data_IF_338001956870
#
_entry.id   IF_338001956870
#
_cell.length_a   1.000
_cell.length_b   1.000
_cell.length_c   1.000
_cell.angle_alpha   90.00
_cell.angle_beta   90.00
_cell.angle_gamma   90.00
#
_symmetry.space_group_name_H-M   'P 1'
#
loop_
_entity.id
_entity.type
_entity.pdbx_description
1 polymer ?
#
# COMPACT_ATOMS: atom_id res chain seq x y z
N UNK A 1 0.25 4.86 -5.18
CA UNK A 1 0.71 6.01 -3.99
C UNK A 1 -0.68 6.08 -3.17
N UNK A 2 -0.60 6.63 -1.79
CA UNK A 2 -0.95 6.74 -0.69
C UNK A 2 -1.31 7.93 -0.32
N UNK A 3 -2.64 8.73 0.09
CA UNK A 3 -2.81 10.13 0.00
C UNK A 3 -3.23 10.24 1.73
N UNK A 4 -2.54 11.13 2.46
CA UNK A 4 -4.05 11.72 3.60
C UNK A 4 -4.56 12.04 3.59
N UNK A 5 -5.60 11.39 4.37
CA UNK A 5 -7.13 11.68 4.46
C UNK A 5 -7.19 12.87 4.67
N UNK A 6 -6.50 13.79 5.23
CA UNK A 6 -7.00 15.00 6.26
C UNK A 6 -6.56 16.28 5.14
N UNK A 7 -4.83 16.18 4.61
CA UNK A 7 -4.58 17.51 3.83
C UNK A 7 -4.71 16.95 2.19
N UNK A 8 -5.01 15.73 1.63
CA UNK A 8 -4.95 15.14 1.05
C UNK A 8 -3.43 15.01 -0.14
N UNK A 9 -2.42 15.55 0.53
CA UNK A 9 -1.26 15.71 -0.08
C UNK A 9 -0.58 14.00 0.13
N UNK A 10 0.46 13.91 -0.97
CA UNK A 10 0.72 12.18 -1.02
C UNK A 10 1.87 12.09 0.49
N UNK A 11 1.84 10.70 0.84
CA UNK A 11 2.49 10.37 1.72
C UNK A 11 3.94 10.24 1.48
N UNK A 12 5.15 10.34 1.99
CA UNK A 12 6.34 9.88 2.48
C UNK A 12 6.90 8.17 2.42
N UNK A 13 7.54 7.85 1.55
CA UNK A 13 7.81 6.27 1.37
C UNK A 13 8.58 5.96 2.96
N UNK A 14 8.68 6.67 3.54
CA UNK A 14 9.46 6.51 4.94
C UNK A 14 8.27 6.39 5.85
N UNK A 15 8.12 4.82 6.42
CA UNK A 15 7.52 4.02 7.10
C UNK A 15 6.78 5.18 8.76
N UNK A 16 8.22 5.75 9.23
CA UNK A 16 8.11 6.28 10.79
C UNK A 16 7.09 7.65 10.32
N UNK A 17 6.73 8.31 9.25
CA UNK A 17 6.26 9.64 9.12
C UNK A 17 4.66 9.15 8.50
N UNK A 18 4.26 8.15 8.87
CA UNK A 18 2.62 7.79 8.09
C UNK A 18 2.35 6.96 9.73
N UNK A 19 0.53 7.38 9.64
CA UNK A 19 0.25 6.82 10.94
C UNK A 19 -1.13 6.12 10.61
N UNK A 20 -1.57 4.60 10.46
CA UNK A 20 -2.76 4.37 10.06
C UNK A 20 -4.31 4.20 11.20
N UNK A 21 -5.36 4.47 11.40
CA UNK A 21 -6.10 4.74 11.99
C UNK A 21 -6.87 2.99 11.61
N UNK A 22 -6.97 2.80 12.63
CA UNK A 22 -7.56 1.15 13.25
C UNK A 22 -9.38 1.31 13.27
N UNK A 23 -9.72 2.37 13.25
CA UNK A 23 -11.09 2.36 13.18
C UNK A 23 -11.50 2.42 11.44
N UNK A 24 -12.97 2.01 11.48
CA UNK A 24 -13.99 1.85 10.41
C UNK A 24 -13.55 3.03 9.15
N UNK A 25 -12.81 3.76 9.43
CA UNK A 25 -12.15 4.94 8.74
C UNK A 25 -11.27 4.97 7.99
N UNK A 26 -10.46 3.37 8.41
CA UNK A 26 -9.35 2.81 7.56
C UNK A 26 -8.19 4.23 7.02
N UNK A 27 -8.34 5.56 8.17
CA UNK A 27 -7.33 6.58 7.06
C UNK A 27 -6.39 6.78 7.37
N UNK A 28 -5.33 6.44 6.55
CA UNK A 28 -3.90 7.34 6.44
C UNK A 28 -3.40 8.36 6.83
N UNK A 29 -2.23 9.28 7.50
CA UNK A 29 -2.27 10.44 7.51
C UNK A 29 -0.46 10.45 7.95
N UNK A 30 -0.57 11.53 7.91
CA UNK A 30 1.48 11.95 8.03
C UNK A 30 0.80 12.63 9.73
N UNK A 31 2.46 12.47 10.55
CA UNK A 31 2.32 12.58 11.58
C UNK A 31 2.09 13.86 12.39
N UNK A 32 2.57 14.56 10.87
CA UNK A 32 2.01 16.24 11.27
C UNK A 32 0.58 16.66 11.16
N UNK A 33 -0.15 15.90 10.52
CA UNK A 33 -1.42 16.12 10.25
C UNK A 33 -2.51 15.32 11.37
N UNK A 34 -2.16 14.63 12.55
CA UNK A 34 -2.85 14.64 13.84
C UNK A 34 -2.56 15.42 14.87
N UNK A 35 -3.52 15.94 15.22
CA UNK A 35 -3.21 16.84 16.45
C UNK A 35 -3.01 16.35 17.65
N UNK A 36 -3.55 15.32 18.08
CA UNK A 36 -3.41 14.76 19.55
C UNK A 36 -2.15 13.23 19.08
N UNK A 37 -1.22 13.59 18.68
CA UNK A 37 -0.27 12.18 18.42
C UNK A 37 -0.34 11.24 19.55
N UNK A 38 -0.42 11.76 20.89
CA UNK A 38 -0.05 10.63 21.53
C UNK A 38 -1.22 9.96 21.93
N UNK A 39 -2.27 10.21 21.60
CA UNK A 39 -3.49 9.65 21.84
C UNK A 39 -3.66 8.34 21.23
N UNK A 40 -3.58 9.31 19.59
CA UNK A 40 -3.71 8.62 18.76
C UNK A 40 -2.62 7.23 18.37
N UNK A 41 -1.44 7.26 19.26
CA UNK A 41 -0.43 6.30 19.34
C UNK A 41 -0.51 5.34 20.28
N UNK A 42 -1.71 5.84 21.19
CA UNK A 42 -1.83 5.00 22.39
C UNK A 42 -3.41 4.40 21.91
N UNK A 43 -4.20 4.73 21.31
CA UNK A 43 -5.94 4.10 21.06
C UNK A 43 -5.72 3.60 19.40
N UNK A 44 -4.69 4.04 18.52
CA UNK A 44 -4.32 3.89 16.80
C UNK A 44 -6.02 4.33 16.28
N UNK A 45 -6.63 5.55 17.26
CA UNK A 45 -7.87 5.82 16.42
C UNK A 45 -7.53 7.43 16.07
N UNK A 46 -8.22 7.97 14.70
CA UNK A 46 -8.20 9.70 14.43
C UNK A 46 -9.14 9.62 15.34
N UNK A 47 -9.16 11.29 15.55
CA UNK A 47 -10.14 12.20 16.18
C UNK A 47 -11.30 11.90 15.67
N UNK A 48 -11.86 11.83 14.46
CA UNK A 48 -13.14 11.43 14.30
C UNK A 48 -13.74 9.76 14.98
N UNK A 49 -13.01 8.90 14.55
CA UNK A 49 -13.47 7.75 15.58
C UNK A 49 -13.22 7.50 16.70
N UNK A 50 -12.23 8.44 17.45
CA UNK A 50 -12.25 8.25 18.73
C UNK A 50 -13.53 10.14 19.43
N UNK A 51 -14.04 10.37 18.83
CA UNK A 51 -15.16 10.92 19.00
C UNK A 51 -17.03 10.53 18.94
N UNK A 52 -16.30 9.23 18.02
CA UNK A 52 -17.64 8.65 17.89
C UNK A 52 -18.06 7.25 18.88
N UNK A 53 -16.76 6.91 19.56
CA UNK A 53 -16.98 6.44 20.53
C UNK A 53 -17.15 7.01 22.18
N UNK A 54 -17.25 8.19 22.22
CA UNK A 54 -17.67 8.71 23.46
C UNK A 54 -19.26 9.14 23.45
N UNK A 55 -20.03 8.88 22.94
CA UNK A 55 -21.49 9.20 22.50
C UNK A 55 -22.25 7.52 23.10
N UNK A 56 -21.25 6.73 23.82
CA UNK A 56 -22.11 5.21 24.00
C UNK A 56 -22.08 4.58 25.60
N UNK A 57 -21.81 5.66 26.22
CA UNK A 57 -21.21 5.27 28.14
C UNK A 57 -22.34 6.31 29.17
N UNK A 58 -23.82 6.08 29.50
CA UNK A 58 -24.52 5.84 31.10
C UNK A 58 -25.71 5.08 30.34
N UNK A 59 -26.20 4.95 31.32
CA UNK A 59 -26.85 3.41 31.29
C UNK A 59 -28.56 2.93 31.84
N UNK A 60 -28.37 2.06 31.11
CA UNK A 60 -30.17 1.34 31.76
C UNK A 60 -30.93 1.49 30.67
N UNK A 61 -31.75 0.60 29.89
CA UNK A 61 -31.93 -0.80 30.13
C UNK A 61 -32.24 -1.56 28.96
N UNK A 62 -32.29 -2.64 28.59
CA UNK A 62 -32.53 -3.83 27.61
C UNK A 62 -33.37 -3.08 26.10
N UNK A 63 -32.49 -3.91 25.19
CA UNK A 63 -32.16 -5.53 24.90
C UNK A 63 -30.99 -5.11 23.42
N UNK A 64 -30.59 -6.09 22.98
CA UNK A 64 -30.20 -7.54 23.39
C UNK A 64 -29.57 -8.82 22.77
N UNK A 65 -28.41 -8.16 22.05
CA UNK A 65 -27.69 -9.03 21.24
C UNK A 65 -26.43 -9.07 21.81
N UNK A 66 -26.13 -10.76 22.02
CA UNK A 66 -25.24 -11.05 22.60
C UNK A 66 -24.04 -11.32 21.81
N UNK A 67 -23.11 -11.01 22.09
CA UNK A 67 -21.69 -10.90 21.72
C UNK A 67 -20.89 -11.85 23.15
N UNK A 68 -20.80 -13.01 22.69
CA UNK A 68 -20.02 -14.18 24.04
C UNK A 68 -18.24 -13.92 24.32
N UNK A 69 -18.34 -13.25 25.27
CA UNK A 69 -17.15 -13.48 25.39
C UNK A 69 -16.04 -14.02 25.79
N UNK A 70 -14.49 -13.74 25.05
CA UNK A 70 -13.54 -14.04 25.27
C UNK A 70 -12.90 -14.95 26.47
N UNK A 71 -13.57 -15.50 27.67
CA UNK A 71 -12.83 -15.95 29.16
C UNK A 71 -12.09 -16.90 29.48
N UNK A 72 -10.88 -16.60 30.17
CA UNK A 72 -10.18 -17.23 30.71
C UNK A 72 -11.02 -18.64 31.30
N UNK A 73 -9.98 -19.84 31.02
CA UNK A 73 -10.23 -21.60 31.60
C UNK A 73 -10.96 -21.50 32.66
N UNK A 74 -11.93 -21.54 33.01
CA UNK A 74 -12.70 -21.89 34.28
C UNK A 74 -12.74 -23.72 34.32
N UNK A 75 -11.98 -24.07 35.35
CA UNK A 75 -11.75 -25.37 35.74
C UNK A 75 -13.08 -26.22 35.35
N UNK A 76 -14.42 -26.05 35.15
CA UNK A 76 -15.86 -26.40 35.35
C UNK A 76 -15.87 -26.70 34.00
N UNK A 77 -15.26 -26.21 32.38
CA UNK A 77 -16.07 -26.64 31.37
C UNK A 77 -14.73 -28.58 30.64
N UNK A 78 -14.54 -28.63 31.50
CA UNK A 78 -13.76 -30.36 30.76
C UNK A 78 -14.83 -31.14 31.01
N UNK A 79 -15.73 -31.32 32.30
CA UNK A 79 -16.49 -31.99 32.52
C UNK A 79 -17.61 -32.81 31.41
N UNK A 80 -18.07 -32.26 30.39
CA UNK A 80 -18.75 -32.07 29.12
C UNK A 80 -18.70 -33.01 27.90
N UNK A 81 -17.72 -33.28 28.05
CA UNK A 81 -17.21 -33.46 26.61
C UNK A 81 -17.30 -34.80 25.45
N UNK A 82 -18.41 -36.20 27.00
CA UNK A 82 -18.76 -37.04 27.04
C UNK A 82 -20.14 -37.40 26.52
N UNK A 83 -21.05 -36.15 25.91
CA UNK A 83 -22.29 -36.04 25.63
C UNK A 83 -22.57 -36.15 24.52
N UNK A 84 -23.01 -37.01 23.91
CA UNK A 84 -23.94 -36.79 22.35
C UNK A 84 -24.38 -35.72 21.90
N UNK A 85 -23.89 -34.69 20.92
CA UNK A 85 -24.11 -33.42 20.61
C UNK A 85 -25.66 -33.94 20.24
N UNK A 86 -26.48 -33.17 20.58
CA UNK A 86 -28.01 -32.98 19.60
C UNK A 86 -28.11 -32.75 18.32
N UNK A 87 -28.98 -33.74 17.18
CA UNK A 87 -28.43 -33.30 15.72
C UNK A 87 -28.78 -31.69 15.70
N UNK A 88 -29.29 -31.08 16.19
CA UNK A 88 -29.73 -30.18 15.68
C UNK A 88 -28.46 -28.56 15.73
N UNK A 89 -27.50 -29.07 17.15
CA UNK A 89 -26.46 -28.41 17.34
C UNK A 89 -25.21 -29.16 16.23
N UNK A 90 -25.45 -29.86 15.71
CA UNK A 90 -24.47 -30.32 14.57
C UNK A 90 -25.01 -29.67 13.33
N UNK A 91 -25.94 -29.41 13.36
CA UNK A 91 -26.86 -28.63 12.27
C UNK A 91 -26.37 -27.22 12.11
N UNK A 92 -26.52 -26.89 13.60
CA UNK A 92 -26.06 -25.69 13.32
C UNK A 92 -24.38 -25.20 13.41
N UNK A 93 -23.39 -26.23 14.15
CA UNK A 93 -21.86 -26.15 13.61
C UNK A 93 -21.99 -26.42 12.19
N UNK A 94 -22.27 -27.08 11.64
CA UNK A 94 -22.47 -27.00 10.16
C UNK A 94 -22.78 -26.41 9.30
N UNK A 95 -23.85 -25.16 9.93
CA UNK A 95 -23.96 -24.21 8.97
C UNK A 95 -23.33 -22.75 9.49
N UNK A 96 -22.66 -22.81 10.66
CA UNK A 96 -22.02 -21.78 10.67
C UNK A 96 -20.87 -21.83 10.26
N UNK A 97 -19.90 -23.19 10.24
CA UNK A 97 -18.91 -23.44 9.10
C UNK A 97 -19.10 -23.27 7.38
N UNK A 98 -20.77 -23.80 7.11
CA UNK A 98 -21.02 -23.03 5.58
C UNK A 98 -20.53 -21.83 5.40
N UNK A 99 -21.22 -20.87 6.40
CA UNK A 99 -20.85 -19.19 6.08
C UNK A 99 -19.59 -18.78 6.30
N UNK A 100 -18.57 -19.60 6.92
CA UNK A 100 -17.25 -19.29 7.09
C UNK A 100 -16.39 -19.96 5.87
N UNK A 101 -17.31 -20.68 5.79
CA UNK A 101 -16.34 -21.37 3.58
C UNK A 101 -16.95 -20.35 2.62
N UNK A 102 -18.15 -20.35 2.85
CA UNK A 102 -18.51 -18.93 1.56
C UNK A 102 -18.09 -17.66 1.88
N UNK A 103 -17.64 -17.12 2.77
CA UNK A 103 -16.70 -15.70 3.35
C UNK A 103 -15.14 -16.14 2.61
N UNK A 104 -14.65 -17.34 3.38
CA UNK A 104 -13.35 -17.87 2.45
C UNK A 104 -13.67 -17.62 1.02
N UNK A 105 -14.36 -18.40 0.43
CA UNK A 105 -14.75 -18.43 -1.28
C UNK A 105 -14.63 -16.95 -1.70
N UNK A 106 -14.98 -16.01 -1.31
CA UNK A 106 -15.17 -14.80 -1.78
C UNK A 106 -13.78 -13.91 -1.71
N UNK A 107 -13.34 -14.24 0.00
CA UNK A 107 -11.92 -13.56 0.14
C UNK A 107 -11.22 -14.42 -0.89
N UNK A 108 -10.81 -15.31 -1.37
CA UNK A 108 -10.26 -15.98 -2.14
C UNK A 108 -10.20 -15.63 -3.75
N UNK A 109 -11.62 -15.11 -4.03
CA UNK A 109 -11.98 -14.48 -5.34
C UNK A 109 -11.42 -13.16 -5.37
N UNK A 110 -11.65 -12.29 -4.25
CA UNK A 110 -11.12 -11.12 -4.33
C UNK A 110 -9.61 -11.13 -4.33
N UNK A 111 -8.91 -12.22 -3.67
CA UNK A 111 -7.06 -11.98 -3.68
C UNK A 111 -6.90 -12.13 -5.02
N UNK A 112 -7.65 -13.26 -5.38
CA UNK A 112 -7.27 -13.92 -7.11
C UNK A 112 -7.07 -13.16 -8.07
N UNK A 113 -8.42 -12.21 -8.47
CA UNK A 113 -9.02 -10.99 -9.03
C UNK A 113 -7.44 -10.05 -8.75
N UNK A 114 -7.39 -9.33 -7.34
CA UNK A 114 -6.28 -8.74 -7.23
C UNK A 114 -4.61 -8.85 -7.93
N UNK A 115 -4.14 -10.55 -7.93
CA UNK A 115 -3.45 -10.68 -8.28
C UNK A 115 -3.42 -10.73 -9.68
N UNK A 116 -4.53 -11.42 -10.28
CA UNK A 116 -4.38 -11.32 -11.75
C UNK A 116 -3.96 -9.54 -12.21
N UNK A 117 -4.65 -8.73 -11.95
CA UNK A 117 -3.91 -7.25 -12.05
C UNK A 117 -3.12 -6.98 -12.04
N UNK A 118 -2.48 -7.38 -10.69
CA UNK A 118 -0.70 -7.21 -10.69
C UNK A 118 -0.15 -7.53 -11.51
N UNK A 119 -0.17 -8.87 -12.20
CA UNK A 119 0.18 -9.80 -12.71
C UNK A 119 0.36 -9.02 -14.27
N UNK A 120 -0.62 -8.48 -14.51
CA UNK A 120 -0.40 -7.86 -15.67
C UNK A 120 -0.10 -6.57 -15.84
N UNK A 121 -0.10 -5.88 -14.81
CA UNK A 121 0.79 -4.58 -14.22
C UNK A 121 2.35 -4.77 -14.41
N UNK A 122 2.51 -5.48 -13.60
CA UNK A 122 4.26 -5.79 -13.83
C UNK A 122 4.11 -6.34 -15.08
N UNK A 123 3.63 -7.27 -16.25
CA UNK A 123 4.23 -7.65 -17.37
C UNK A 123 4.05 -6.44 -18.25
N UNK A 124 3.15 -5.38 -18.25
CA UNK A 124 3.17 -3.98 -18.94
C UNK A 124 4.60 -3.11 -18.56
N UNK A 125 5.13 -2.89 -17.11
CA UNK A 125 5.80 -2.63 -16.75
C UNK A 125 7.17 -2.92 -17.30
N UNK A 126 7.04 -4.13 -17.21
CA UNK A 126 8.71 -4.95 -17.70
C UNK A 126 8.44 -4.82 -19.74
N UNK A 127 7.63 -4.56 -20.16
CA UNK A 127 7.68 -4.39 -21.86
C UNK A 127 8.00 -2.83 -21.53
N UNK A 128 7.37 -2.09 -20.84
CA UNK A 128 7.86 -0.52 -21.26
C UNK A 128 9.65 -0.12 -20.80
N UNK A 129 9.90 -1.07 -19.99
CA UNK A 129 11.30 -0.71 -19.41
C UNK A 129 11.91 -1.59 -21.02
N UNK A 130 11.61 -2.58 -21.01
CA UNK A 130 12.44 -3.23 -22.24
C UNK A 130 12.25 -1.96 -23.47
N UNK A 131 11.62 -1.50 -23.63
CA UNK A 131 11.54 -0.41 -25.07
C UNK A 131 12.39 1.05 -24.36
N UNK A 132 12.07 1.46 -22.94
CA UNK A 132 13.28 2.24 -22.48
C UNK A 132 14.21 2.43 -22.63
N UNK A 133 14.70 0.70 -22.47
CA UNK A 133 16.27 0.31 -22.49
C UNK A 133 17.29 0.38 -24.14
N UNK A 134 16.08 0.13 -25.03
CA UNK A 134 16.38 0.20 -26.52
C UNK A 134 16.14 1.49 -27.10
N UNK A 135 15.58 2.41 -26.33
CA UNK A 135 15.44 3.99 -26.69
C UNK A 135 17.03 4.53 -26.10
N UNK A 136 16.89 4.40 -25.14
CA UNK A 136 18.32 4.89 -24.02
C UNK A 136 19.68 4.93 -25.11
N UNK A 137 19.95 3.04 -25.30
CA UNK A 137 20.91 2.45 -25.93
C UNK A 137 21.26 3.16 -27.56
N UNK A 138 19.69 2.97 -28.40
CA UNK A 138 19.57 4.31 -29.39
C UNK A 138 20.48 5.57 -29.60
N UNK A 139 19.51 6.61 -28.44
CA UNK A 139 20.45 7.61 -27.98
C UNK A 139 21.81 7.89 -27.56
N UNK A 140 22.41 6.42 -26.77
CA UNK A 140 23.64 6.75 -26.29
C UNK A 140 24.58 6.60 -27.84
N UNK A 141 24.40 5.64 -29.07
CA UNK A 141 24.78 5.27 -30.05
C UNK A 141 25.11 6.34 -30.64
N UNK A 142 23.57 7.34 -30.82
CA UNK A 142 23.88 8.72 -31.72
C UNK A 142 24.73 9.68 -31.03
N UNK A 143 24.43 9.92 -29.71
CA UNK A 143 25.36 11.21 -28.95
C UNK A 143 27.09 10.70 -29.49
N UNK A 144 27.46 9.48 -28.87
CA UNK A 144 28.61 9.18 -28.94
C UNK A 144 29.13 9.64 -30.68
N UNK A 145 28.50 9.06 -31.85
CA UNK A 145 28.17 9.51 -33.19
C UNK A 145 28.19 11.07 -33.20
N UNK A 146 27.70 11.79 -32.76
CA UNK A 146 27.78 13.32 -32.49
C UNK A 146 28.55 14.10 -32.35
N UNK A 147 29.55 13.18 -30.92
CA UNK A 147 30.98 13.56 -30.57
C UNK A 147 31.79 13.41 -31.48
N UNK A 148 31.74 12.58 -32.19
CA UNK A 148 33.13 12.19 -32.84
C UNK A 148 32.86 13.07 -33.85
N UNK A 149 31.82 13.47 -34.58
CA UNK A 149 31.57 14.51 -35.70
C UNK A 149 32.12 16.20 -35.39
N UNK A 150 31.65 16.60 -34.17
CA UNK A 150 31.93 17.56 -33.21
C UNK A 150 33.28 17.58 -33.05
N UNK A 151 34.37 16.85 -32.59
CA UNK A 151 35.50 16.61 -32.79
C UNK A 151 36.18 16.93 -33.81
N UNK A 152 35.92 16.32 -34.72
CA UNK A 152 36.79 16.20 -36.03
C UNK A 152 36.05 17.34 -36.66
N UNK A 153 35.21 18.06 -36.46
CA UNK A 153 34.81 19.93 -36.97
C UNK A 153 35.70 21.05 -36.26
N UNK A 154 35.80 20.48 -35.09
CA UNK A 154 36.87 21.36 -33.79
C UNK A 154 38.36 21.04 -34.53
N UNK A 155 38.95 19.80 -34.76
CA UNK A 155 40.11 19.69 -35.18
C UNK A 155 40.54 20.55 -36.50
N UNK A 156 39.33 20.45 -37.25
CA UNK A 156 39.15 21.09 -38.75
C UNK A 156 39.55 22.51 -38.84
N UNK A 157 38.35 23.31 -37.79
CA UNK A 157 38.41 24.65 -37.65
C UNK A 157 39.97 25.19 -36.55
N UNK A 158 40.72 24.25 -36.04
CA UNK A 158 41.66 24.53 -35.14
C UNK A 158 42.91 24.90 -36.67
N UNK A 159 42.98 23.91 -37.49
CA UNK A 159 44.00 23.59 -38.33
C UNK A 159 43.32 25.27 -39.74
N UNK A 160 42.60 25.42 -39.94
CA UNK A 160 41.93 26.51 -40.64
C UNK A 160 42.60 27.86 -39.76
N UNK A 161 42.19 28.14 -38.63
CA UNK A 161 42.74 29.37 -37.66
C UNK A 161 44.35 29.44 -37.83
N UNK A 162 44.85 28.36 -37.46
CA UNK A 162 46.48 28.45 -37.92
C UNK A 162 47.02 28.83 -39.28
N UNK A 163 46.61 28.41 -40.26
CA UNK A 163 46.45 28.59 -41.63
C UNK A 163 46.64 30.13 -41.53
N UNK A 164 45.17 30.68 -41.18
CA UNK A 164 44.81 31.60 -41.32
C UNK A 164 46.19 32.71 -40.42
N UNK A 165 46.73 32.53 -39.37
CA UNK A 165 47.45 32.91 -38.75
C UNK A 165 48.58 33.04 -39.70
N UNK A 166 49.16 32.30 -39.81
CA UNK A 166 50.63 31.93 -40.92
C UNK A 166 50.27 32.91 -41.98
N UNK A 167 49.26 32.93 -42.65
CA UNK A 167 48.68 34.22 -43.30
C UNK A 167 48.65 35.76 -43.23
N UNK A 168 48.77 35.86 -42.28
CA UNK A 168 48.32 37.41 -42.13
C UNK A 168 49.83 37.74 -41.57
N UNK A 169 51.03 36.84 -41.21
CA UNK A 169 52.29 37.29 -40.61
C UNK A 169 53.41 36.52 -41.60
N UNK A 170 52.86 37.00 -43.01
CA UNK A 170 53.41 37.26 -44.24
C UNK A 170 53.03 38.54 -44.86
#
# INVERSE_FOLDING_TARGET
MVQCKKCKLFLSVNKDEVLRCKGECNGVFHKKCVKNIKQFLQKNYCEECAKGTLSVLSPRTVESEQYEDCSEPTVETLINQNSPKSMEDLLRDVNKKLQIVHKMDKDLEDIKNSVSFYAEKYQEMIEFKQQAEKKIKSMEQHQIYLEKCNKALEERVIVLEQKEKKKTLR
#
